data_IF_861438151433
#
_entry.id   IF_861438151433
#
_cell.length_a   1.000
_cell.length_b   1.000
_cell.length_c   1.000
_cell.angle_alpha   90.00
_cell.angle_beta   90.00
_cell.angle_gamma   90.00
#
_symmetry.space_group_name_H-M   'P 1'
#
loop_
_entity.id
_entity.type
_entity.pdbx_description
1 polymer ?
#
# COMPACT_ATOMS: atom_id res chain seq x y z
N UNK A 1 18.37 14.40 -8.02
CA UNK A 1 19.08 13.43 -7.56
C UNK A 1 18.52 12.68 -6.61
N UNK A 2 17.89 11.83 -7.10
CA UNK A 2 17.09 10.89 -6.63
C UNK A 2 18.17 9.59 -5.91
N UNK A 3 17.92 10.20 -4.82
CA UNK A 3 19.27 8.74 -4.15
C UNK A 3 18.48 7.48 -3.68
N UNK A 4 18.73 6.95 -4.70
CA UNK A 4 18.21 5.53 -4.78
C UNK A 4 18.22 4.93 -2.90
N UNK A 5 17.49 4.56 -2.28
CA UNK A 5 17.09 4.33 -1.14
C UNK A 5 17.58 2.52 -1.22
N UNK A 6 19.34 2.37 -0.56
CA UNK A 6 19.50 0.97 -0.37
C UNK A 6 19.07 0.01 1.14
N UNK A 7 18.70 -1.10 0.47
CA UNK A 7 18.39 -1.99 1.21
C UNK A 7 19.81 -2.08 2.86
N UNK A 8 19.39 -2.36 3.94
CA UNK A 8 20.25 -2.64 4.54
C UNK A 8 20.91 -4.27 4.55
N UNK A 9 21.62 -4.86 4.53
CA UNK A 9 22.38 -5.80 5.14
C UNK A 9 22.11 -6.22 6.05
N UNK A 10 21.16 -7.72 6.26
CA UNK A 10 21.36 -7.86 7.86
C UNK A 10 22.42 -8.46 8.54
N UNK A 11 23.17 -9.03 7.60
CA UNK A 11 24.37 -9.86 7.93
C UNK A 11 25.81 -8.70 8.45
N UNK A 12 25.52 -7.67 8.04
CA UNK A 12 26.46 -6.34 8.69
C UNK A 12 26.17 -5.28 9.61
N UNK A 13 27.12 -4.98 10.24
CA UNK A 13 26.73 -3.93 10.95
C UNK A 13 26.38 -2.76 10.46
N UNK A 14 25.97 -1.70 11.32
CA UNK A 14 24.67 -0.42 10.61
C UNK A 14 26.24 0.48 10.26
N UNK A 15 27.50 0.44 11.06
CA UNK A 15 28.64 1.14 11.05
C UNK A 15 29.02 0.62 9.84
N UNK A 16 29.25 -0.28 9.52
CA UNK A 16 30.20 -0.69 7.90
C UNK A 16 28.64 -0.47 6.57
N UNK A 17 27.87 0.13 7.22
CA UNK A 17 26.98 0.32 6.04
C UNK A 17 26.36 1.73 5.26
N UNK A 18 26.74 2.44 6.93
CA UNK A 18 26.07 3.49 6.77
C UNK A 18 27.59 4.03 6.48
N UNK A 19 27.95 4.78 5.59
CA UNK A 19 29.22 5.65 5.15
C UNK A 19 29.15 6.66 6.08
N UNK A 20 30.52 7.15 7.15
CA UNK A 20 31.11 7.94 8.23
C UNK A 20 31.18 9.62 7.08
N UNK A 21 30.97 9.58 6.40
CA UNK A 21 30.43 11.00 5.55
C UNK A 21 29.25 11.82 5.74
N UNK A 22 28.41 11.35 6.49
CA UNK A 22 26.67 11.79 6.70
C UNK A 22 26.82 11.96 8.35
N UNK A 23 26.13 12.97 8.38
CA UNK A 23 26.57 13.82 9.86
C UNK A 23 24.93 13.39 10.46
N UNK A 24 23.79 12.81 9.63
CA UNK A 24 22.39 12.31 10.29
C UNK A 24 21.62 10.91 8.81
N UNK A 25 21.77 10.16 9.23
CA UNK A 25 21.22 8.83 8.58
C UNK A 25 19.60 8.63 9.24
N UNK A 26 18.94 8.83 8.12
CA UNK A 26 17.38 8.68 8.14
C UNK A 26 17.72 6.97 7.33
N UNK A 27 17.13 6.39 8.56
CA UNK A 27 16.33 4.97 8.45
C UNK A 27 14.88 4.84 8.18
N UNK A 28 14.32 4.02 7.30
CA UNK A 28 12.76 3.82 7.08
C UNK A 28 12.59 2.61 6.71
N UNK A 29 11.82 1.96 7.97
CA UNK A 29 11.47 0.95 8.35
C UNK A 29 10.24 0.77 7.03
N UNK A 30 10.36 -0.47 6.14
CA UNK A 30 9.57 -0.93 5.11
C UNK A 30 9.64 -2.39 4.42
N UNK A 31 8.32 -2.84 3.99
CA UNK A 31 8.11 -4.19 3.41
C UNK A 31 9.06 -4.02 2.39
N UNK A 32 9.56 -5.16 2.26
CA UNK A 32 10.57 -5.11 1.18
C UNK A 32 10.06 -6.31 -0.31
N UNK A 33 9.17 -7.26 0.49
CA UNK A 33 8.58 -8.40 -0.62
C UNK A 33 7.24 -8.26 0.22
N UNK A 34 6.62 -8.14 -0.99
CA UNK A 34 4.64 -8.23 -0.33
C UNK A 34 4.49 -9.57 -0.67
N UNK A 35 3.50 -9.99 -0.41
CA UNK A 35 3.08 -11.88 0.01
C UNK A 35 1.41 -11.57 -0.62
N UNK A 36 2.28 -12.85 -1.81
CA UNK A 36 0.68 -12.85 -2.87
C UNK A 36 -0.76 -13.17 -1.86
N UNK A 37 -1.01 -12.88 -0.74
CA UNK A 37 -2.17 -13.04 0.10
C UNK A 37 -1.76 -13.07 1.23
N UNK A 38 -1.66 -11.57 1.96
CA UNK A 38 -1.31 -11.23 3.19
C UNK A 38 -2.22 -11.73 4.25
N UNK A 39 -4.08 -11.95 3.74
CA UNK A 39 -4.76 -11.89 4.66
C UNK A 39 -4.61 -13.70 5.55
N UNK A 40 -4.09 -14.55 4.80
CA UNK A 40 -3.88 -15.69 5.03
C UNK A 40 -2.32 -16.34 5.44
N UNK A 41 -1.53 -15.08 5.02
CA UNK A 41 -0.12 -15.63 5.37
C UNK A 41 0.48 -14.70 6.23
N UNK A 42 -0.20 -13.59 6.82
CA UNK A 42 0.28 -13.08 8.01
C UNK A 42 -1.15 -12.82 8.96
N UNK A 43 -0.57 -13.45 10.48
CA UNK A 43 -1.48 -13.59 11.65
C UNK A 43 -1.36 -12.25 12.31
N UNK A 44 -0.39 -11.19 12.03
CA UNK A 44 0.25 -10.18 12.93
C UNK A 44 -0.72 -8.88 12.34
N UNK A 45 -2.06 -8.50 13.11
CA UNK A 45 -2.86 -7.66 12.33
C UNK A 45 -1.74 -5.85 12.21
N UNK A 46 -0.45 -6.06 12.75
CA UNK A 46 -0.36 -4.48 13.06
C UNK A 46 1.09 -4.73 12.18
N UNK A 47 1.66 -6.15 11.50
CA UNK A 47 2.41 -6.45 10.16
C UNK A 47 1.31 -5.65 9.06
N UNK A 48 -0.29 -6.45 9.15
CA UNK A 48 -0.81 -6.30 8.01
C UNK A 48 -1.07 -4.85 7.52
N UNK A 49 -1.28 -3.95 8.72
CA UNK A 49 -1.55 -2.16 8.58
C UNK A 49 -0.43 -1.50 8.01
N UNK A 50 0.60 -2.20 8.06
CA UNK A 50 2.29 -1.63 7.85
C UNK A 50 1.84 -1.98 6.28
N UNK A 51 1.74 -3.23 5.79
CA UNK A 51 1.70 -3.56 4.43
C UNK A 51 0.35 -2.51 3.51
N UNK A 52 -0.66 -2.38 4.25
CA UNK A 52 -1.25 -1.61 3.82
C UNK A 52 -1.56 -0.36 3.34
N UNK A 53 -0.34 0.22 4.44
CA UNK A 53 0.20 1.80 4.65
C UNK A 53 1.35 1.37 3.58
N UNK A 54 2.14 0.71 3.26
CA UNK A 54 3.00 0.64 2.10
C UNK A 54 2.43 0.90 0.80
N UNK A 55 1.67 0.07 0.62
CA UNK A 55 0.79 -0.02 -0.50
C UNK A 55 0.24 0.87 -1.10
N UNK A 56 -0.87 1.98 0.12
CA UNK A 56 -1.43 2.85 -0.15
C UNK A 56 -0.57 3.99 -0.64
N UNK A 57 0.76 4.37 -0.37
CA UNK A 57 1.73 5.27 -0.29
C UNK A 57 2.22 4.91 -1.69
N UNK A 58 2.38 3.92 -1.67
CA UNK A 58 3.37 3.73 -3.33
C UNK A 58 2.32 3.73 -4.26
N UNK A 59 0.75 2.91 -4.53
CA UNK A 59 -0.39 2.94 -5.29
C UNK A 59 -0.41 4.45 -5.78
N UNK A 60 -0.43 5.52 -4.06
CA UNK A 60 -0.58 6.85 -4.80
C UNK A 60 0.48 7.53 -5.29
N UNK A 61 1.68 7.22 -5.47
CA UNK A 61 2.97 7.73 -5.82
C UNK A 61 2.73 7.84 -6.90
N UNK A 62 2.37 6.73 -7.83
CA UNK A 62 2.36 5.97 -9.00
C UNK A 62 4.06 5.14 -9.43
N UNK A 63 4.24 4.62 -8.05
CA UNK A 63 5.53 4.18 -8.17
C UNK A 63 5.72 2.81 -8.40
N UNK A 64 4.65 2.12 -7.82
CA UNK A 64 4.45 0.93 -7.90
C UNK A 64 4.23 0.51 -9.41
N UNK A 65 4.44 -0.50 -10.06
CA UNK A 65 4.77 -0.99 -11.80
C UNK A 65 3.45 -1.84 -10.83
N UNK A 66 2.53 -1.59 -11.50
CA UNK A 66 1.64 -2.69 -11.48
C UNK A 66 0.39 -2.69 -12.04
N UNK A 67 -0.35 -4.26 -13.13
CA UNK A 67 -1.35 -3.32 -13.82
C UNK A 67 -2.61 -3.02 -12.94
N UNK A 68 -3.48 -1.83 -13.99
CA UNK A 68 -4.66 -1.34 -13.20
C UNK A 68 -5.98 -2.01 -12.25
N UNK A 69 -6.37 -3.39 -12.70
CA UNK A 69 -6.73 -4.04 -11.73
C UNK A 69 -6.12 -4.80 -10.85
N UNK A 70 -4.98 -4.59 -10.70
CA UNK A 70 -4.34 -5.03 -9.68
C UNK A 70 -4.47 -3.62 -8.60
N UNK A 71 -4.01 -2.57 -8.70
CA UNK A 71 -4.23 -1.69 -8.18
C UNK A 71 -5.59 -1.28 -7.52
N UNK A 72 -6.52 -1.46 -8.91
CA UNK A 72 -8.11 -1.90 -7.93
C UNK A 72 -8.05 -2.33 -6.68
N UNK A 73 -8.07 -3.72 -6.97
CA UNK A 73 -7.88 -5.16 -5.89
C UNK A 73 -7.30 -4.50 -4.67
N UNK A 74 -6.05 -3.81 -4.36
CA UNK A 74 -5.16 -3.09 -3.49
C UNK A 74 -5.84 -2.10 -2.77
N UNK A 75 -6.35 -1.16 -3.81
CA UNK A 75 -7.41 -0.14 -3.60
C UNK A 75 -8.19 -0.57 -2.87
N UNK A 76 -9.26 -1.71 -2.91
CA UNK A 76 -10.52 -2.34 -2.22
C UNK A 76 -9.91 -2.93 -1.27
N UNK A 77 -8.75 -3.64 -0.84
CA UNK A 77 -8.69 -3.77 0.57
C UNK A 77 -8.33 -2.36 1.53
N UNK A 78 -8.12 -1.48 1.12
CA UNK A 78 -7.92 -0.30 1.66
C UNK A 78 -9.01 0.46 1.97
N UNK A 79 -10.20 0.17 1.47
CA UNK A 79 -11.31 0.30 1.65
C UNK A 79 -11.92 0.05 2.82
N UNK A 80 -11.80 -1.43 2.90
CA UNK A 80 -12.39 -2.22 3.41
C UNK A 80 -11.82 -1.96 4.88
N UNK A 81 -10.52 -1.56 5.06
CA UNK A 81 -9.61 -1.34 6.10
C UNK A 81 -10.60 -0.26 6.47
N UNK A 82 -10.20 0.74 5.94
CA UNK A 82 -10.75 2.43 6.66
C UNK A 82 -12.16 2.12 6.61
N UNK A 83 -13.66 1.68 5.88
CA UNK A 83 -14.87 1.77 6.16
C UNK A 83 -15.21 0.42 6.64
N UNK A 84 -14.33 -1.19 6.87
CA UNK A 84 -15.14 -1.98 6.95
C UNK A 84 -15.52 -2.83 5.85
N UNK A 85 -16.89 -4.41 5.84
CA UNK A 85 -17.25 -4.78 4.64
C UNK A 85 -18.30 -3.56 4.18
N UNK A 86 -18.58 -4.47 2.53
CA UNK A 86 -18.92 -3.86 2.07
C UNK A 86 -20.71 -3.88 2.51
N UNK A 87 -21.62 -2.44 3.28
CA UNK A 87 -22.81 -2.33 3.62
C UNK A 87 -23.53 -1.85 2.22
N UNK A 88 -24.56 -2.16 1.61
CA UNK A 88 -24.93 -1.38 1.05
C UNK A 88 -25.97 -0.16 1.17
N UNK A 89 -26.38 -0.08 2.91
CA UNK A 89 -27.17 1.21 2.97
C UNK A 89 -26.46 2.13 3.17
N UNK A 90 -25.03 2.03 3.96
CA UNK A 90 -24.13 2.99 4.10
C UNK A 90 -23.60 3.25 3.02
N UNK A 91 -23.05 2.47 2.04
CA UNK A 91 -22.41 2.80 0.79
C UNK A 91 -22.82 3.14 -0.20
N UNK A 92 -23.65 4.28 -0.44
CA UNK A 92 -24.30 4.60 -1.25
C UNK A 92 -23.17 4.56 -3.08
N UNK A 93 -23.70 4.91 -4.16
CA UNK A 93 -22.96 5.75 -4.91
C UNK A 93 -22.44 6.86 -5.01
N UNK A 94 -21.00 6.70 -5.14
CA UNK A 94 -19.87 7.64 -5.00
C UNK A 94 -19.35 8.00 -3.80
N UNK A 95 -19.78 7.15 -2.93
CA UNK A 95 -19.04 6.85 -1.43
C UNK A 95 -17.16 6.69 -1.42
N UNK A 96 -16.50 6.41 -2.50
CA UNK A 96 -15.34 6.84 -2.99
C UNK A 96 -14.53 7.98 -3.62
N UNK A 97 -15.52 8.85 -3.71
CA UNK A 97 -15.37 9.96 -4.43
C UNK A 97 -13.81 10.75 -3.69
N UNK A 98 -13.84 10.60 -2.66
CA UNK A 98 -13.13 11.48 -1.52
C UNK A 98 -11.80 10.52 -1.30
N UNK A 99 -11.73 9.33 -2.06
CA UNK A 99 -10.50 8.76 -1.61
C UNK A 99 -9.81 8.91 -3.09
N UNK A 100 -8.54 8.92 -2.61
CA UNK A 100 -6.97 9.11 -3.73
C UNK A 100 -6.23 7.94 -3.60
N UNK A 101 -6.61 6.79 -4.42
CA UNK A 101 -5.72 5.41 -4.78
C UNK A 101 -4.68 5.81 -5.05
N UNK A 102 -4.97 6.19 -6.56
CA UNK A 102 -3.76 6.29 -7.93
C UNK A 102 -3.96 8.12 -7.70
N UNK A 103 -2.25 8.29 -8.98
CA UNK A 103 -2.06 9.85 -9.34
C UNK A 103 -3.24 10.23 -10.65
N UNK A 104 -3.52 9.56 -11.40
CA UNK A 104 -4.37 9.84 -12.25
C UNK A 104 -5.94 8.99 -11.89
N UNK A 105 -6.10 9.36 -11.10
CA UNK A 105 -7.45 8.60 -10.79
C UNK A 105 -8.85 8.88 -11.52
N UNK A 106 -9.89 8.00 -11.75
CA UNK A 106 -10.52 7.83 -12.66
C UNK A 106 -12.16 7.37 -12.49
N UNK A 107 -12.98 7.59 -12.66
CA UNK A 107 -14.41 7.11 -11.79
C UNK A 107 -14.89 5.95 -12.11
N UNK A 108 -13.74 5.52 -13.58
CA UNK A 108 -13.97 3.99 -14.15
C UNK A 108 -12.91 3.25 -13.10
N UNK A 109 -12.09 3.91 -12.63
CA UNK A 109 -11.46 2.96 -11.49
C UNK A 109 -12.03 2.83 -10.38
N UNK A 110 -12.45 4.36 -9.90
CA UNK A 110 -13.98 3.88 -8.74
C UNK A 110 -14.59 3.11 -8.52
N UNK A 111 -15.44 2.65 -9.90
CA UNK A 111 -15.99 1.39 -9.96
C UNK A 111 -15.76 0.14 -9.98
N UNK A 112 -14.50 -0.29 -10.45
CA UNK A 112 -13.05 -1.27 -10.32
C UNK A 112 -12.96 -1.79 -8.82
N UNK A 113 -12.78 -0.76 -7.92
CA UNK A 113 -12.32 -0.58 -6.88
C UNK A 113 -13.90 -0.58 -5.83
N UNK A 114 -14.97 -0.49 -6.38
CA UNK A 114 -16.39 -0.69 -5.25
C UNK A 114 -16.50 -2.33 -5.69
N UNK A 115 -16.53 -2.29 -6.65
CA UNK A 115 -16.89 -4.04 -7.11
C UNK A 115 -15.58 -5.15 -6.63
N UNK A 116 -15.03 -4.65 -6.49
CA UNK A 116 -13.83 -5.54 -5.93
C UNK A 116 -13.97 -5.66 -3.85
N UNK A 117 -14.45 -4.45 -3.74
CA UNK A 117 -14.97 -4.03 -2.31
C UNK A 117 -16.72 -4.90 -1.91
N UNK A 118 -16.98 -5.24 -2.73
CA UNK A 118 -17.78 -6.16 -2.64
C UNK A 118 -17.85 -7.31 -2.78
N UNK A 119 -16.75 -7.91 -3.32
CA UNK A 119 -17.05 -8.93 -3.54
C UNK A 119 -15.72 -9.52 -2.53
N UNK A 120 -14.87 -9.06 -1.70
CA UNK A 120 -14.05 -9.40 -0.77
C UNK A 120 -14.58 -8.73 0.96
N UNK A 121 -15.52 -8.55 0.66
CA UNK A 121 -16.40 -8.02 2.05
C UNK A 121 -17.44 -8.85 2.67
#
# INVERSE_FOLDING_TARGET
QDFAYRWLDSTKTLKKQLTTTMSQYHLYFKVRFFLTDPSTQIDDEFTKYLYVLQIKKELLSGKMWCPRSTAAILASYIVQSELGDYDPEEHRQGYLEDFRFVPFQNPDFEKEVEQYHKEHG
#
